data_IF_288055410331
#
_entry.id   IF_288055410331
#
_cell.length_a   1.000
_cell.length_b   1.000
_cell.length_c   1.000
_cell.angle_alpha   90.00
_cell.angle_beta   90.00
_cell.angle_gamma   90.00
#
_symmetry.space_group_name_H-M   'P 1'
#
loop_
_entity.id
_entity.type
_entity.pdbx_description
1 polymer ?
#
# COMPACT_ATOMS: atom_id res chain seq x y z
N UNK A 1 -26.25 70.53 -8.92
CA UNK A 1 -26.59 69.02 -8.44
C UNK A 1 -25.37 68.29 -7.75
N UNK A 2 -24.80 67.86 -6.80
CA UNK A 2 -23.83 66.99 -5.91
C UNK A 2 -23.21 66.80 -6.69
N UNK A 3 -21.89 65.99 -6.52
CA UNK A 3 -20.75 65.36 -6.92
C UNK A 3 -20.24 64.06 -5.90
N UNK A 4 -19.61 63.22 -6.27
CA UNK A 4 -18.43 62.16 -5.26
C UNK A 4 -19.19 61.07 -4.24
N UNK A 5 -18.79 60.16 -3.97
CA UNK A 5 -17.57 59.40 -3.78
C UNK A 5 -17.03 58.01 -4.37
N UNK A 6 -15.81 57.73 -4.75
CA UNK A 6 -15.26 56.17 -5.14
C UNK A 6 -14.69 55.74 -3.23
N UNK A 7 -15.36 54.77 -2.87
CA UNK A 7 -14.78 53.88 -2.22
C UNK A 7 -14.20 52.65 -2.84
N UNK A 8 -12.92 52.48 -3.16
CA UNK A 8 -11.72 51.24 -2.98
C UNK A 8 -12.48 50.87 -1.46
N UNK A 9 -12.26 49.80 -0.96
CA UNK A 9 -11.96 49.03 0.75
C UNK A 9 -10.94 48.10 0.43
N UNK A 10 -9.94 47.96 0.97
CA UNK A 10 -8.91 46.89 1.05
C UNK A 10 -9.03 46.07 2.51
N UNK A 11 -8.73 45.13 3.07
CA UNK A 11 -8.42 44.34 4.53
C UNK A 11 -9.58 43.99 4.88
N UNK A 12 -9.31 42.50 5.55
CA UNK A 12 -8.62 41.88 6.25
C UNK A 12 -8.14 40.62 6.57
N UNK A 13 -7.13 40.21 6.70
CA UNK A 13 -7.15 38.87 6.71
C UNK A 13 -6.15 38.88 8.14
N UNK A 14 -7.25 38.51 9.27
CA UNK A 14 -6.37 38.41 10.56
C UNK A 14 -7.37 37.16 11.23
N UNK A 15 -6.83 35.77 11.52
CA UNK A 15 -6.25 35.10 12.65
C UNK A 15 -8.07 34.60 13.82
N UNK A 16 -7.98 33.43 14.04
CA UNK A 16 -8.71 32.98 15.25
C UNK A 16 -9.89 32.65 15.36
N UNK A 17 -10.35 31.13 15.48
CA UNK A 17 -11.49 31.00 16.73
C UNK A 17 -10.56 29.73 16.97
N UNK A 18 -9.83 29.46 18.62
CA UNK A 18 -9.73 28.31 18.50
C UNK A 18 -10.75 26.95 19.19
N UNK A 19 -10.46 25.58 19.26
CA UNK A 19 -11.47 24.21 19.71
C UNK A 19 -11.84 24.51 21.09
N UNK A 20 -13.00 24.21 21.46
CA UNK A 20 -13.19 24.24 22.97
C UNK A 20 -13.39 22.27 22.37
N UNK A 21 -12.73 22.17 23.43
CA UNK A 21 -12.57 20.77 24.17
C UNK A 21 -13.72 20.06 25.33
N UNK A 22 -13.61 18.77 25.11
CA UNK A 22 -14.05 17.77 26.44
C UNK A 22 -13.94 16.27 25.75
N UNK A 23 -12.65 15.80 26.03
CA UNK A 23 -12.41 14.49 26.61
C UNK A 23 -11.47 13.95 26.20
N UNK A 24 -10.12 14.27 27.28
CA UNK A 24 -8.94 14.11 27.86
C UNK A 24 -9.26 12.97 28.68
N UNK A 25 -8.95 12.00 28.79
CA UNK A 25 -8.21 10.67 29.57
C UNK A 25 -7.28 9.87 28.80
N UNK A 26 -5.98 10.59 29.19
CA UNK A 26 -4.77 9.22 28.95
C UNK A 26 -4.52 8.86 27.05
N UNK A 27 -4.18 10.02 26.40
CA UNK A 27 -3.35 9.78 24.93
C UNK A 27 -2.51 11.04 24.80
N UNK A 28 -0.89 10.40 24.55
CA UNK A 28 0.04 11.32 24.09
C UNK A 28 0.13 12.05 22.76
N UNK A 29 -0.10 13.42 23.21
CA UNK A 29 -0.03 14.21 21.77
C UNK A 29 0.85 13.78 20.70
N UNK A 30 0.21 13.84 19.80
CA UNK A 30 1.00 13.87 18.15
C UNK A 30 1.45 15.32 17.72
N UNK A 31 2.97 15.40 17.56
CA UNK A 31 3.22 16.62 17.18
C UNK A 31 2.54 17.31 15.83
N UNK A 32 2.21 18.64 16.24
CA UNK A 32 1.83 18.84 15.03
C UNK A 32 2.38 19.43 12.92
N UNK A 33 3.11 18.52 13.23
CA UNK A 33 4.22 18.06 12.08
C UNK A 33 4.72 16.58 11.20
N UNK A 34 3.56 15.79 11.69
CA UNK A 34 3.62 14.49 11.25
C UNK A 34 2.88 14.41 10.03
N UNK A 35 3.28 13.53 8.87
CA UNK A 35 2.44 13.92 7.71
C UNK A 35 1.03 12.73 8.22
N UNK A 36 -0.51 13.51 7.62
CA UNK A 36 -1.39 12.45 7.96
C UNK A 36 -2.02 11.43 7.14
N UNK A 37 -0.84 11.06 6.36
CA UNK A 37 -1.30 9.63 5.86
C UNK A 37 -0.49 8.26 6.07
N UNK A 38 0.32 8.88 7.19
CA UNK A 38 1.58 8.07 8.04
C UNK A 38 1.42 7.44 9.50
N UNK A 39 1.00 8.58 9.78
CA UNK A 39 0.50 8.58 11.27
C UNK A 39 -0.38 7.29 12.21
N UNK A 40 -1.44 6.95 10.53
CA UNK A 40 -2.28 5.48 11.09
C UNK A 40 -0.89 4.22 11.23
N UNK A 41 -1.25 3.73 12.38
CA UNK A 41 -0.80 2.40 12.25
C UNK A 41 -1.74 2.15 10.98
N UNK A 42 -0.64 0.71 10.36
CA UNK A 42 -1.56 0.24 8.96
C UNK A 42 -3.17 -0.17 9.44
N UNK A 43 -3.99 -0.09 8.79
CA UNK A 43 -5.31 -0.03 9.36
C UNK A 43 -5.41 -1.85 9.69
N UNK A 44 -4.66 -2.32 9.01
CA UNK A 44 -5.08 -4.24 9.32
C UNK A 44 -4.73 -4.38 10.53
N UNK A 45 -3.59 -3.46 11.49
CA UNK A 45 -3.03 -3.85 12.34
C UNK A 45 -4.52 -2.88 13.58
N UNK A 46 -5.39 -2.32 12.97
CA UNK A 46 -6.00 -1.39 13.80
C UNK A 46 -7.31 -2.54 13.89
N UNK A 47 -7.75 -3.54 12.86
CA UNK A 47 -8.92 -3.89 13.00
C UNK A 47 -8.82 -4.76 14.18
N UNK A 48 -10.20 -5.67 14.94
CA UNK A 48 -9.62 -6.50 16.05
C UNK A 48 -9.89 -8.15 14.96
N UNK A 49 -9.55 -8.77 16.00
CA UNK A 49 -9.30 -10.09 15.41
C UNK A 49 -10.59 -11.11 15.47
N UNK A 50 -11.68 -10.51 15.66
CA UNK A 50 -13.03 -10.98 15.64
C UNK A 50 -13.61 -10.43 15.69
N UNK A 51 -15.01 -10.14 14.83
CA UNK A 51 -16.16 -8.85 14.72
C UNK A 51 -17.20 -10.49 14.69
N UNK A 52 -18.67 -9.82 16.06
CA UNK A 52 -19.44 -10.55 15.90
C UNK A 52 -19.27 -11.87 16.03
N UNK A 53 -18.21 -12.45 16.83
CA UNK A 53 -17.87 -14.21 17.09
C UNK A 53 -17.50 -14.61 15.62
N UNK A 54 -17.17 -14.04 14.64
CA UNK A 54 -16.36 -14.55 13.26
C UNK A 54 -14.61 -13.84 13.28
N UNK A 55 -13.71 -14.63 13.32
CA UNK A 55 -12.44 -14.47 13.19
C UNK A 55 -12.63 -13.71 11.92
N UNK A 56 -11.28 -12.35 11.28
CA UNK A 56 -11.11 -11.96 10.30
C UNK A 56 -10.12 -12.60 9.99
N UNK A 57 -9.64 -13.34 8.70
CA UNK A 57 -9.03 -13.66 8.16
C UNK A 57 -7.89 -12.40 7.08
N UNK A 58 -6.81 -12.91 7.38
CA UNK A 58 -5.76 -11.80 7.38
C UNK A 58 -6.30 -10.46 7.96
N UNK A 59 -6.76 -10.57 8.60
CA UNK A 59 -7.28 -9.43 9.75
C UNK A 59 -8.14 -8.31 8.83
N UNK A 60 -8.72 -8.38 7.64
CA UNK A 60 -9.96 -7.29 7.53
C UNK A 60 -11.14 -8.64 6.17
N UNK A 61 -10.57 -9.92 6.61
CA UNK A 61 -11.34 -10.18 5.23
C UNK A 61 -12.42 -11.51 6.43
N UNK A 62 -13.76 -10.86 5.87
CA UNK A 62 -14.67 -11.24 6.47
C UNK A 62 -14.75 -12.86 5.45
N UNK A 63 -15.03 -14.35 5.87
CA UNK A 63 -15.22 -15.46 5.17
C UNK A 63 -16.78 -15.90 5.40
N UNK A 64 -17.12 -16.15 4.50
CA UNK A 64 -18.61 -16.93 4.46
C UNK A 64 -17.81 -19.11 5.02
N UNK A 65 -18.80 -19.63 5.58
CA UNK A 65 -18.58 -21.27 5.95
C UNK A 65 -17.47 -21.82 4.95
N UNK A 66 -18.42 -21.96 3.72
CA UNK A 66 -18.00 -22.10 2.44
C UNK A 66 -16.37 -21.43 1.96
N UNK A 67 -16.56 -20.22 2.14
CA UNK A 67 -15.31 -19.56 1.66
C UNK A 67 -14.22 -20.22 3.01
N UNK A 68 -14.58 -19.81 4.23
CA UNK A 68 -13.28 -20.71 5.36
C UNK A 68 -12.71 -22.32 5.08
N UNK A 69 -14.04 -23.53 4.39
CA UNK A 69 -13.19 -24.34 3.85
C UNK A 69 -12.59 -24.42 2.87
N UNK A 70 -12.10 -23.62 2.11
CA UNK A 70 -11.95 -23.09 1.07
C UNK A 70 -10.68 -22.36 1.14
N UNK A 71 -10.49 -21.54 2.39
CA UNK A 71 -9.43 -20.56 2.54
C UNK A 71 -8.13 -21.13 2.53
N UNK A 72 -8.17 -22.22 3.14
CA UNK A 72 -7.37 -23.20 3.07
C UNK A 72 -7.03 -23.27 1.52
N UNK A 73 -7.64 -22.99 0.56
CA UNK A 73 -7.40 -23.34 -1.16
C UNK A 73 -7.62 -21.77 -2.20
N UNK A 74 -8.02 -20.60 -1.98
CA UNK A 74 -7.96 -19.69 -2.87
C UNK A 74 -7.35 -18.28 -2.88
N UNK A 75 -7.04 -17.39 -3.99
CA UNK A 75 -6.98 -15.41 -3.67
C UNK A 75 -8.04 -15.34 -4.48
N UNK A 76 -8.42 -15.12 -5.43
CA UNK A 76 -9.72 -14.09 -6.25
C UNK A 76 -10.66 -15.69 -6.24
N UNK A 77 -11.73 -15.30 -6.16
CA UNK A 77 -12.98 -16.58 -6.42
C UNK A 77 -13.10 -16.60 -8.29
N UNK A 78 -12.05 -17.88 -8.39
CA UNK A 78 -12.34 -18.57 -9.60
C UNK A 78 -13.98 -18.90 -10.02
N UNK A 79 -14.51 -19.29 -9.01
CA UNK A 79 -16.03 -19.52 -9.21
C UNK A 79 -16.60 -18.05 -9.54
N UNK A 80 -17.89 -18.37 -10.70
CA UNK A 80 -18.79 -17.44 -11.26
C UNK A 80 -19.44 -16.98 -10.11
N UNK A 81 -20.02 -17.55 -9.50
CA UNK A 81 -21.25 -17.58 -8.06
C UNK A 81 -20.97 -16.67 -7.28
N UNK A 82 -19.33 -16.48 -7.07
CA UNK A 82 -19.27 -15.43 -6.04
C UNK A 82 -18.64 -13.75 -7.13
N UNK A 83 -18.98 -13.93 -8.14
CA UNK A 83 -18.62 -12.67 -8.84
C UNK A 83 -20.24 -11.92 -8.91
N UNK A 84 -20.64 -10.96 -9.29
CA UNK A 84 -21.52 -9.74 -8.87
C UNK A 84 -22.10 -10.08 -10.58
N UNK A 85 -23.60 -10.34 -10.69
CA UNK A 85 -24.26 -10.86 -11.12
C UNK A 85 -24.16 -9.37 -12.51
N UNK A 86 -24.24 -9.73 -13.88
CA UNK A 86 -24.51 -8.40 -15.06
C UNK A 86 -26.52 -8.17 -14.98
N UNK A 87 -26.34 -6.54 -15.18
CA UNK A 87 -27.54 -5.84 -15.20
C UNK A 87 -27.61 -5.99 -16.76
N UNK A 88 -29.05 -5.79 -16.82
CA UNK A 88 -29.71 -5.40 -18.42
C UNK A 88 -28.84 -5.26 -19.28
N UNK A 89 -27.58 -3.78 -19.40
CA UNK A 89 -26.88 -3.98 -20.31
C UNK A 89 -25.83 -4.79 -20.45
N UNK A 90 -25.72 -5.86 -20.11
CA UNK A 90 -24.70 -7.18 -19.60
C UNK A 90 -23.27 -6.45 -18.68
N UNK A 91 -23.21 -5.17 -17.68
CA UNK A 91 -22.35 -5.05 -17.49
C UNK A 91 -22.27 -5.46 -15.68
N UNK A 92 -21.93 -5.82 -14.59
CA UNK A 92 -21.44 -6.24 -13.78
C UNK A 92 -22.14 -4.86 -12.64
N UNK A 93 -23.54 -5.06 -12.35
CA UNK A 93 -23.75 -4.30 -11.47
C UNK A 93 -23.78 -5.18 -9.79
N UNK A 94 -23.72 -3.83 -8.58
CA UNK A 94 -23.40 -4.15 -7.32
C UNK A 94 -24.14 -3.52 -6.57
N UNK A 95 -25.22 -4.05 -6.49
CA UNK A 95 -26.13 -2.90 -5.33
C UNK A 95 -25.78 -3.05 -3.68
N UNK A 96 -25.74 -1.66 -3.65
CA UNK A 96 -25.60 -0.98 -2.10
C UNK A 96 -26.66 -0.05 -1.13
N UNK A 97 -26.48 -0.52 -0.02
CA UNK A 97 -26.78 0.26 1.48
C UNK A 97 -26.17 1.41 1.94
N UNK A 98 -26.54 2.07 2.77
CA UNK A 98 -26.08 3.14 3.94
C UNK A 98 -26.44 2.69 5.13
N UNK A 99 -26.24 1.58 6.27
CA UNK A 99 -26.22 1.37 7.45
C UNK A 99 -26.05 2.33 8.40
N UNK A 100 -27.12 3.32 8.60
CA UNK A 100 -26.69 4.50 9.66
C UNK A 100 -26.32 5.74 9.25
N UNK A 101 -25.64 6.73 10.22
CA UNK A 101 -25.35 8.07 9.72
C UNK A 101 -24.12 8.25 9.96
N UNK A 102 -23.34 7.43 10.98
CA UNK A 102 -22.29 7.04 11.04
C UNK A 102 -21.17 6.91 10.12
N UNK A 103 -21.50 6.11 9.30
CA UNK A 103 -20.69 5.83 8.38
C UNK A 103 -20.62 6.83 6.97
N UNK A 104 -19.35 6.92 6.76
CA UNK A 104 -18.74 8.69 5.77
C UNK A 104 -19.21 7.90 4.37
N UNK A 105 -20.22 8.31 3.96
CA UNK A 105 -21.33 8.08 2.77
C UNK A 105 -20.18 8.66 1.55
N UNK A 106 -19.63 9.91 1.71
CA UNK A 106 -18.76 10.18 0.77
C UNK A 106 -17.38 9.84 0.37
N UNK A 107 -16.93 8.90 1.37
CA UNK A 107 -15.44 7.87 1.30
C UNK A 107 -16.04 7.10 0.66
N UNK A 108 -17.21 6.64 1.01
CA UNK A 108 -17.37 4.89 0.38
C UNK A 108 -18.17 5.46 -1.01
N UNK A 109 -18.88 6.77 -1.24
CA UNK A 109 -19.46 6.81 -2.94
C UNK A 109 -17.51 7.07 -3.61
N UNK A 110 -16.76 7.76 -3.16
CA UNK A 110 -15.38 7.76 -3.68
C UNK A 110 -14.50 6.79 -4.05
N UNK A 111 -14.45 5.55 -2.96
CA UNK A 111 -14.02 4.53 -3.29
C UNK A 111 -15.21 3.66 -4.27
N UNK A 112 -15.86 3.10 -4.93
CA UNK A 112 -17.11 2.70 -5.72
C UNK A 112 -16.95 3.39 -6.89
N UNK A 113 -17.03 5.15 -6.71
CA UNK A 113 -16.93 5.83 -8.21
C UNK A 113 -14.96 5.55 -8.69
N UNK A 114 -14.10 5.09 -7.71
CA UNK A 114 -12.58 4.67 -8.70
C UNK A 114 -12.85 3.97 -9.04
N UNK A 115 -13.42 2.86 -8.67
CA UNK A 115 -13.82 1.40 -9.47
C UNK A 115 -14.55 1.39 -10.45
N UNK A 116 -15.79 2.06 -11.02
CA UNK A 116 -16.47 2.42 -12.02
C UNK A 116 -15.39 3.44 -12.96
N UNK A 117 -14.98 4.28 -12.64
CA UNK A 117 -13.92 4.82 -13.43
C UNK A 117 -13.01 4.14 -14.00
N UNK A 118 -12.85 2.40 -13.26
CA UNK A 118 -10.88 2.48 -14.02
C UNK A 118 -11.91 1.17 -14.60
N UNK A 119 -12.81 0.61 -14.48
CA UNK A 119 -13.70 -0.79 -15.23
C UNK A 119 -15.01 -1.12 -15.59
N UNK A 120 -15.73 -1.50 -15.56
CA UNK A 120 -16.89 -2.21 -16.12
C UNK A 120 -18.02 -2.29 -15.00
N UNK A 121 -17.18 -2.04 -13.65
CA UNK A 121 -18.27 -2.87 -12.67
C UNK A 121 -19.00 -1.18 -12.29
N UNK A 122 -20.00 -1.58 -12.18
CA UNK A 122 -21.15 -0.57 -11.32
C UNK A 122 -21.89 -0.72 -10.33
N UNK A 123 -21.80 0.38 -9.31
CA UNK A 123 -22.66 0.53 -8.31
C UNK A 123 -23.74 1.31 -7.91
N UNK A 124 -24.89 0.77 -7.98
CA UNK A 124 -26.40 1.40 -8.00
C UNK A 124 -26.52 0.84 -6.43
N UNK A 125 -27.64 2.15 -6.04
CA UNK A 125 -27.67 2.45 -4.63
C UNK A 125 -29.38 1.05 -5.04
N UNK A 126 -30.07 0.47 -3.80
CA UNK A 126 -30.84 -0.31 -4.09
C UNK A 126 -32.01 0.04 -3.18
N UNK A 127 -32.99 -0.07 -3.04
CA UNK A 127 -34.13 -0.52 -1.80
C UNK A 127 -34.91 -2.12 -1.73
N UNK A 128 -34.80 -2.68 -3.06
CA UNK A 128 -35.16 -3.75 -2.92
C UNK A 128 -33.42 -4.81 -1.67
N UNK A 129 -33.66 -4.87 -0.42
CA UNK A 129 -32.83 -5.21 0.54
C UNK A 129 -32.79 -6.75 0.75
N UNK A 130 -33.64 -7.47 0.29
CA UNK A 130 -34.22 -8.57 -0.13
C UNK A 130 -33.17 -9.63 -0.58
N UNK A 131 -32.80 -9.11 -1.50
CA UNK A 131 -31.35 -9.43 -2.44
C UNK A 131 -30.00 -9.30 -1.99
N UNK A 132 -29.03 -9.65 -2.93
CA UNK A 132 -27.39 -9.70 -2.14
C UNK A 132 -27.57 -8.43 -2.65
N UNK A 133 -27.06 -7.63 -1.67
CA UNK A 133 -26.37 -6.14 -1.60
C UNK A 133 -25.22 -6.46 -1.05
N UNK A 134 -24.10 -4.86 -1.13
CA UNK A 134 -23.71 -4.40 0.18
C UNK A 134 -23.60 -3.20 1.13
N UNK A 135 -23.76 -3.65 2.01
CA UNK A 135 -24.27 -2.97 3.16
C UNK A 135 -23.04 -1.77 3.94
N UNK A 136 -23.00 -0.96 3.34
CA UNK A 136 -21.68 -0.29 3.93
C UNK A 136 -22.27 0.69 5.58
N UNK A 137 -21.23 0.15 6.46
CA UNK A 137 -21.85 0.66 7.90
C UNK A 137 -20.57 1.12 8.60
N UNK A 138 -20.68 1.73 9.35
CA UNK A 138 -19.88 2.50 10.42
C UNK A 138 -19.45 0.43 11.95
N UNK A 139 -18.37 0.15 11.57
CA UNK A 139 -18.25 -0.47 12.72
C UNK A 139 -16.92 -1.14 13.18
N UNK A 140 -16.39 -1.40 13.97
CA UNK A 140 -14.93 -1.64 14.91
C UNK A 140 -13.60 -2.60 13.22
N UNK A 141 -13.17 -1.30 12.67
CA UNK A 141 -12.50 -1.24 11.85
C UNK A 141 -12.68 -1.20 10.57
N UNK A 142 -12.07 -1.73 9.63
CA UNK A 142 -11.99 -2.10 7.93
C UNK A 142 -12.21 -3.05 7.57
N UNK A 143 -13.33 -3.34 7.59
CA UNK A 143 -13.40 -5.10 6.81
C UNK A 143 -14.56 -5.57 5.45
N UNK A 144 -14.63 -6.14 4.85
CA UNK A 144 -15.30 -6.50 3.72
C UNK A 144 -15.56 -8.47 3.80
N UNK A 145 -16.56 -8.77 3.06
CA UNK A 145 -16.55 -10.53 2.23
C UNK A 145 -15.78 -10.41 1.40
N UNK A 146 -15.23 -11.04 1.13
CA UNK A 146 -14.41 -11.41 -0.67
C UNK A 146 -15.55 -11.72 -1.66
N UNK A 147 -15.95 -11.44 -2.84
CA UNK A 147 -16.83 -11.30 -3.29
C UNK A 147 -18.11 -11.25 -3.22
N UNK A 148 -19.40 -11.87 -3.96
CA UNK A 148 -20.69 -11.69 -3.46
C UNK A 148 -21.33 -13.03 -2.58
N UNK A 149 -21.72 -13.02 -1.73
CA UNK A 149 -22.12 -14.25 -0.81
C UNK A 149 -23.71 -14.14 -1.09
N UNK A 150 -24.35 -15.38 -1.92
CA UNK A 150 -25.10 -15.05 -2.78
C UNK A 150 -26.62 -15.87 -1.63
N UNK A 151 -26.67 -15.97 -0.50
CA UNK A 151 -27.60 -15.76 0.40
C UNK A 151 -27.98 -15.06 1.47
N UNK A 152 -27.08 -14.27 1.61
CA UNK A 152 -27.06 -13.05 2.42
C UNK A 152 -27.86 -11.91 1.82
N UNK A 153 -28.60 -11.10 2.71
CA UNK A 153 -29.46 -9.93 1.88
C UNK A 153 -28.87 -8.83 2.24
N UNK A 154 -27.82 -8.76 2.37
CA UNK A 154 -26.77 -7.33 2.93
C UNK A 154 -25.52 -7.91 3.71
N UNK A 155 -24.40 -8.06 2.96
CA UNK A 155 -22.90 -8.87 3.15
C UNK A 155 -22.36 -7.62 3.33
N UNK A 156 -21.34 -7.54 4.97
CA UNK A 156 -21.37 -6.07 5.17
C UNK A 156 -19.86 -5.57 4.72
N UNK A 157 -19.91 -4.26 4.34
CA UNK A 157 -18.38 -3.53 4.73
C UNK A 157 -18.46 -2.70 5.20
N UNK A 158 -17.28 -2.73 6.52
CA UNK A 158 -17.23 -1.82 7.67
C UNK A 158 -16.20 -0.64 7.22
N UNK A 159 -16.57 0.29 7.33
CA UNK A 159 -15.79 1.33 7.00
C UNK A 159 -15.65 2.17 8.43
N UNK A 160 -15.30 1.84 9.59
CA UNK A 160 -15.37 2.61 10.42
C UNK A 160 -13.83 3.44 10.81
N UNK A 161 -13.75 4.02 12.15
CA UNK A 161 -12.79 4.76 12.28
C UNK A 161 -11.74 4.81 12.05
N UNK A 162 -11.10 6.10 11.06
CA UNK A 162 -9.68 5.74 10.05
C UNK A 162 -9.96 5.06 8.86
N UNK A 163 -11.24 4.53 8.37
CA UNK A 163 -11.00 3.86 7.70
C UNK A 163 -11.61 4.60 6.09
N UNK A 164 -12.02 6.17 6.44
CA UNK A 164 -12.76 6.73 5.42
C UNK A 164 -11.97 7.47 4.05
N UNK A 165 -10.53 6.57 4.21
CA UNK A 165 -9.59 7.35 3.35
C UNK A 165 -9.94 6.67 1.74
N UNK A 166 -9.91 7.51 0.98
CA UNK A 166 -9.46 6.58 -0.94
C UNK A 166 -9.19 5.35 -0.49
N UNK A 167 -7.87 4.87 -0.39
CA UNK A 167 -7.30 4.19 -0.61
C UNK A 167 -7.65 2.65 0.46
N UNK A 168 -8.19 2.83 1.58
CA UNK A 168 -8.74 1.96 2.14
C UNK A 168 -9.98 1.68 1.88
N UNK A 169 -11.04 2.18 1.57
CA UNK A 169 -12.89 2.26 0.65
C UNK A 169 -12.35 1.10 -0.47
N UNK A 170 -11.05 1.95 -1.22
CA UNK A 170 -11.21 1.40 -2.46
C UNK A 170 -10.51 -0.60 -2.13
N UNK A 171 -9.69 -0.73 -1.06
CA UNK A 171 -9.03 -1.90 -0.67
C UNK A 171 -10.03 -3.04 -0.10
N UNK A 172 -11.50 -2.30 0.51
CA UNK A 172 -12.66 -3.16 0.95
C UNK A 172 -13.68 -3.13 -0.20
N UNK A 173 -13.79 -2.15 -1.00
CA UNK A 173 -15.00 -2.34 -2.09
C UNK A 173 -13.88 -3.39 -2.90
N UNK A 174 -12.63 -3.43 -3.07
CA UNK A 174 -11.85 -4.29 -4.27
C UNK A 174 -12.25 -6.13 -3.29
N UNK A 175 -12.24 -6.41 -2.03
CA UNK A 175 -12.56 -7.52 -1.44
C UNK A 175 -14.51 -7.86 -1.85
N UNK A 176 -14.92 -7.04 -2.00
CA UNK A 176 -16.87 -6.90 -1.83
C UNK A 176 -16.22 -7.62 -3.47
N UNK A 177 -16.10 -6.70 -4.49
CA UNK A 177 -15.72 -7.68 -5.68
C UNK A 177 -14.89 -8.48 -6.45
N UNK A 178 -14.66 -9.65 -5.05
CA UNK A 178 -13.41 -10.70 -5.18
C UNK A 178 -11.78 -10.71 -5.14
N UNK A 179 -11.70 -9.42 -4.80
CA UNK A 179 -10.27 -9.46 -4.61
C UNK A 179 -9.67 -9.83 -3.35
N UNK A 180 -8.64 -10.82 -3.44
CA UNK A 180 -8.06 -10.64 -2.02
C UNK A 180 -6.23 -10.65 -2.11
N UNK A 181 -6.14 -10.37 -0.92
CA UNK A 181 -4.33 -9.79 -1.01
C UNK A 181 -3.30 -10.49 -1.75
N UNK A 182 -2.39 -9.06 -2.62
CA UNK A 182 -1.48 -9.82 -3.08
C UNK A 182 -0.55 -10.41 -2.53
N UNK A 183 0.00 -10.06 -1.60
CA UNK A 183 1.10 -11.02 -0.46
C UNK A 183 0.41 -12.51 -0.25
N UNK A 184 -0.65 -12.95 -0.41
CA UNK A 184 -1.19 -14.35 -0.41
C UNK A 184 -0.84 -14.97 -1.51
N UNK A 185 -0.69 -14.84 -2.43
CA UNK A 185 -0.52 -15.28 -3.83
C UNK A 185 0.78 -16.25 -3.67
N UNK A 186 0.56 -18.16 -4.51
CA UNK A 186 1.08 -18.92 -3.82
C UNK A 186 2.87 -18.39 -4.66
N UNK A 187 2.72 -17.49 -6.15
CA UNK A 187 4.33 -17.08 -6.64
C UNK A 187 4.64 -15.79 -5.65
N UNK A 188 4.13 -15.94 -4.39
CA UNK A 188 4.89 -14.37 -4.05
C UNK A 188 6.30 -14.43 -3.57
N UNK A 189 6.91 -15.49 -3.89
CA UNK A 189 7.94 -15.76 -3.16
C UNK A 189 9.06 -15.65 -3.92
N UNK A 190 8.97 -15.23 -5.39
CA UNK A 190 9.43 -15.13 -6.52
C UNK A 190 9.95 -13.59 -6.66
N UNK A 191 8.89 -12.90 -5.75
CA UNK A 191 9.23 -11.38 -5.42
C UNK A 191 9.05 -10.93 -4.09
N UNK A 192 8.87 -11.50 -3.00
CA UNK A 192 8.91 -11.04 -1.50
C UNK A 192 9.10 -12.26 -0.42
N UNK A 193 9.95 -12.02 0.37
CA UNK A 193 9.97 -12.55 1.65
C UNK A 193 9.89 -12.09 2.33
N UNK A 194 9.17 -13.56 3.47
CA UNK A 194 8.36 -13.12 5.05
C UNK A 194 9.51 -12.96 5.93
N UNK A 195 9.82 -11.88 6.67
CA UNK A 195 10.65 -12.39 7.92
C UNK A 195 9.88 -13.04 8.85
N UNK A 196 9.31 -14.19 8.68
CA UNK A 196 8.55 -14.62 10.35
C UNK A 196 9.44 -14.49 11.90
N UNK A 197 10.21 -13.92 11.86
CA UNK A 197 11.07 -14.13 13.02
C UNK A 197 10.46 -12.16 13.66
N UNK A 198 10.15 -11.60 12.41
CA UNK A 198 9.65 -10.05 13.45
C UNK A 198 7.97 -10.13 12.93
N UNK A 199 7.04 -10.98 12.46
CA UNK A 199 5.72 -11.11 12.90
C UNK A 199 5.41 -11.40 14.70
N UNK A 200 4.55 -10.89 14.99
CA UNK A 200 3.88 -10.90 15.93
C UNK A 200 3.04 -12.30 16.23
N UNK A 201 3.74 -12.97 17.24
CA UNK A 201 3.26 -14.54 17.12
C UNK A 201 1.84 -15.12 17.08
N UNK A 202 1.12 -14.48 17.33
CA UNK A 202 -0.05 -14.49 17.02
C UNK A 202 -0.93 -14.64 15.44
N UNK A 203 -0.03 -13.58 14.71
CA UNK A 203 -0.61 -13.20 13.37
C UNK A 203 -0.04 -14.17 12.28
N UNK A 204 1.01 -14.38 12.48
CA UNK A 204 1.55 -15.55 11.38
C UNK A 204 0.41 -15.92 10.28
N UNK A 205 -0.36 -16.54 10.83
CA UNK A 205 -1.16 -17.02 9.75
C UNK A 205 -2.09 -15.62 8.94
N UNK A 206 -1.49 -14.60 9.16
CA UNK A 206 -2.43 -13.86 7.85
C UNK A 206 -1.78 -13.75 6.94
N UNK A 207 -0.27 -14.24 7.02
CA UNK A 207 0.72 -14.61 5.87
C UNK A 207 1.11 -15.34 5.07
N UNK A 208 -0.35 -16.73 5.32
CA UNK A 208 -0.20 -18.08 5.14
C UNK A 208 -0.70 -17.65 3.41
N UNK A 209 0.36 -18.17 2.23
CA UNK A 209 0.23 -18.48 1.20
C UNK A 209 -1.32 -19.67 0.83
N UNK A 210 -2.08 -18.57 -0.12
CA UNK A 210 -3.36 -19.37 -0.73
C UNK A 210 -2.75 -20.80 -1.91
N UNK A 211 -3.81 -21.46 -2.05
CA UNK A 211 -3.14 -22.67 -3.00
C UNK A 211 -3.04 -22.38 -4.28
N UNK A 212 -2.25 -22.97 -5.16
CA UNK A 212 -2.21 -22.50 -6.43
C UNK A 212 -3.17 -23.45 -7.60
N UNK A 213 -3.85 -24.05 -6.65
CA UNK A 213 -5.05 -24.92 -7.48
C UNK A 213 -6.04 -23.96 -7.99
N UNK A 214 -6.61 -23.11 -7.35
CA UNK A 214 -7.38 -22.41 -6.87
C UNK A 214 -6.90 -20.81 -7.44
N UNK A 215 -6.32 -20.71 -7.92
CA UNK A 215 -5.79 -19.13 -8.14
C UNK A 215 -5.53 -18.65 -9.78
N UNK A 216 -6.76 -18.53 -9.97
CA UNK A 216 -7.17 -17.37 -11.32
C UNK A 216 -6.26 -15.91 -11.46
N UNK A 217 -5.03 -15.76 -11.56
CA UNK A 217 -4.27 -14.22 -11.77
C UNK A 217 -4.44 -14.21 -13.06
N UNK A 218 -5.37 -14.67 -13.71
CA UNK A 218 -5.45 -14.26 -15.50
C UNK A 218 -3.99 -14.17 -16.28
N UNK A 219 -3.03 -15.02 -15.79
CA UNK A 219 -1.40 -14.60 -16.41
C UNK A 219 -0.94 -13.30 -16.09
N UNK A 220 -1.58 -12.64 -15.16
CA UNK A 220 -0.68 -11.03 -14.51
C UNK A 220 -0.14 -11.51 -13.89
N UNK A 221 1.49 -10.78 -13.87
CA UNK A 221 2.42 -11.11 -12.63
C UNK A 221 2.09 -10.36 -11.65
N UNK A 222 2.86 -10.96 -10.53
CA UNK A 222 2.61 -10.06 -8.79
C UNK A 222 3.03 -8.65 -9.32
N UNK A 223 2.10 -7.62 -8.38
CA UNK A 223 2.05 -6.45 -8.77
C UNK A 223 2.40 -5.73 -7.49
N UNK A 224 3.74 -5.85 -6.99
CA UNK A 224 4.27 -5.10 -5.55
C UNK A 224 3.55 -3.69 -5.24
N UNK A 225 2.97 -2.70 -6.41
CA UNK A 225 2.13 -1.93 -6.04
C UNK A 225 0.30 -1.71 -5.80
N UNK A 226 -0.32 -2.87 -5.77
CA UNK A 226 -1.18 -3.14 -5.60
C UNK A 226 -2.02 -2.62 -4.64
N UNK A 227 -3.11 -2.11 -4.46
CA UNK A 227 -4.12 -2.10 -3.94
C UNK A 227 -3.66 -3.12 -2.75
N UNK A 228 -4.20 -3.92 -3.09
CA UNK A 228 -4.03 -5.23 -2.36
C UNK A 228 -2.86 -6.04 -1.61
N UNK A 229 -1.75 -5.18 -1.18
CA UNK A 229 -0.55 -5.87 -1.30
C UNK A 229 -0.34 -4.93 0.29
N UNK A 230 0.00 -5.78 1.02
CA UNK A 230 0.51 -5.07 2.39
C UNK A 230 1.67 -4.76 2.80
N UNK A 231 2.08 -3.77 3.61
CA UNK A 231 3.36 -2.84 4.10
C UNK A 231 4.39 -3.47 4.38
N UNK A 232 5.24 -3.03 4.45
CA UNK A 232 6.83 -3.64 5.36
C UNK A 232 6.36 -3.95 6.26
N UNK A 233 5.98 -3.33 6.92
CA UNK A 233 5.95 -3.66 8.39
C UNK A 233 4.50 -4.15 8.74
N UNK A 234 3.77 -4.56 8.23
CA UNK A 234 2.31 -4.83 8.58
C UNK A 234 2.58 -6.23 9.84
N UNK A 235 2.30 -6.12 11.04
CA UNK A 235 1.94 -6.87 12.31
C UNK A 235 3.04 -7.29 12.74
N UNK A 236 4.37 -6.09 12.82
CA UNK A 236 5.54 -6.39 13.13
C UNK A 236 5.80 -6.21 14.40
N UNK A 237 6.74 -7.52 15.63
CA UNK A 237 6.47 -7.32 17.03
C UNK A 237 7.96 -6.03 17.10
N UNK A 238 8.60 -5.96 16.39
CA UNK A 238 9.64 -5.17 16.30
C UNK A 238 10.02 -3.83 15.29
N UNK A 239 9.16 -3.56 14.55
CA UNK A 239 9.39 -2.83 13.82
C UNK A 239 10.06 -2.89 12.49
N UNK A 240 10.78 -3.89 12.62
CA UNK A 240 11.66 -4.64 11.59
C UNK A 240 10.45 -5.02 10.22
N UNK A 241 11.09 -4.85 9.24
CA UNK A 241 9.86 -5.42 7.88
C UNK A 241 9.51 -6.79 8.50
N UNK A 242 8.01 -7.19 8.47
CA UNK A 242 7.54 -8.05 8.23
C UNK A 242 7.81 -9.17 6.49
N UNK A 243 7.29 -7.81 5.65
CA UNK A 243 7.50 -8.07 3.84
C UNK A 243 8.74 -7.37 3.90
N UNK A 244 9.62 -8.36 3.24
CA UNK A 244 10.94 -7.24 2.44
C UNK A 244 10.76 -8.06 0.96
N UNK A 245 10.66 -6.98 -0.14
CA UNK A 245 11.00 -7.10 -1.77
C UNK A 245 12.11 -7.76 -1.78
N UNK A 246 12.06 -8.73 -2.67
CA UNK A 246 13.18 -9.22 -3.25
C UNK A 246 14.35 -8.37 -4.12
N UNK A 247 14.01 -7.77 -5.02
CA UNK A 247 14.71 -6.16 -5.28
C UNK A 247 14.40 -5.41 -4.00
N UNK A 248 15.68 -5.14 -3.21
CA UNK A 248 15.10 -3.68 -2.25
C UNK A 248 15.08 -2.25 -2.44
N UNK A 249 15.30 -1.96 -4.12
CA UNK A 249 15.10 -0.61 -4.44
C UNK A 249 13.42 -0.74 -4.16
N UNK A 250 12.80 -2.16 -4.89
CA UNK A 250 11.11 -1.90 -4.34
C UNK A 250 10.87 -1.81 -3.39
N UNK A 251 11.46 -1.85 -2.07
CA UNK A 251 10.97 -1.83 -0.67
C UNK A 251 9.87 -0.75 -0.55
N UNK A 252 9.68 0.35 -0.86
CA UNK A 252 9.32 1.52 -0.75
C UNK A 252 7.81 1.45 -1.64
N UNK A 253 7.63 0.33 -2.19
CA UNK A 253 6.54 0.50 -3.40
C UNK A 253 5.04 -0.34 -2.95
N UNK A 254 5.60 -1.11 -1.92
CA UNK A 254 4.32 -1.90 -1.23
C UNK A 254 3.76 -1.51 -0.39
N UNK A 255 2.54 -1.71 0.04
CA UNK A 255 1.68 -0.68 0.99
C UNK A 255 0.85 0.44 0.70
N UNK A 256 1.19 0.82 -0.82
CA UNK A 256 0.67 2.13 -1.21
C UNK A 256 -1.09 2.01 -1.03
N UNK A 257 -1.81 3.23 -0.47
CA UNK A 257 -3.10 3.55 -0.56
C UNK A 257 -3.15 4.61 -1.49
N UNK A 258 -3.22 5.13 -2.28
CA UNK A 258 -3.33 5.87 -3.37
C UNK A 258 -4.23 5.57 -3.81
N UNK A 259 -4.56 4.19 -4.47
CA UNK A 259 -6.02 3.64 -5.04
C UNK A 259 -5.19 2.28 -6.59
N UNK A 260 -5.91 2.05 -7.44
CA UNK A 260 -5.82 0.99 -7.90
C UNK A 260 -4.40 0.93 -8.72
N UNK A 261 -3.65 0.27 -8.68
CA UNK A 261 -2.74 -0.32 -9.51
C UNK A 261 -3.31 -0.23 -11.15
N UNK A 262 -2.31 -0.21 -12.03
CA UNK A 262 -2.53 -0.75 -13.50
C UNK A 262 -2.87 -2.41 -13.92
N UNK A 263 -2.18 -2.85 -13.12
CA UNK A 263 -2.81 -4.79 -12.98
C UNK A 263 -4.19 -4.96 -11.74
N UNK A 264 -4.09 -4.56 -11.11
CA UNK A 264 -5.25 -3.86 -10.42
C UNK A 264 -6.39 -3.94 -10.93
N UNK A 265 -6.42 -3.06 -12.07
CA UNK A 265 -7.47 -2.72 -12.82
C UNK A 265 -8.02 -3.73 -14.23
N UNK A 266 -6.50 -4.25 -14.59
CA UNK A 266 -6.62 -5.51 -15.94
C UNK A 266 -7.22 -6.75 -15.02
N UNK A 267 -7.05 -6.82 -13.70
CA UNK A 267 -7.62 -7.94 -12.77
C UNK A 267 -9.10 -8.12 -13.40
N UNK A 268 -9.69 -6.79 -12.73
CA UNK A 268 -10.34 -6.73 -12.29
C UNK A 268 -11.33 -6.63 -13.85
N UNK A 269 -10.88 -5.89 -14.98
CA UNK A 269 -11.55 -6.18 -16.48
C UNK A 269 -11.23 -7.31 -17.04
N UNK A 270 -10.31 -8.02 -16.25
CA UNK A 270 -10.28 -9.72 -16.94
C UNK A 270 -11.48 -10.52 -16.13
N UNK A 271 -11.69 -10.48 -14.97
CA UNK A 271 -12.16 -10.96 -13.85
C UNK A 271 -14.04 -10.64 -14.44
N UNK A 272 -14.42 -9.77 -15.05
CA UNK A 272 -15.51 -9.38 -14.70
C UNK A 272 -15.79 -9.35 -16.30
N UNK A 273 -15.16 -9.74 -17.17
CA UNK A 273 -15.22 -10.05 -19.20
C UNK A 273 -15.57 -8.59 -19.17
N UNK A 274 -14.92 -7.92 -19.32
CA UNK A 274 -15.27 -5.92 -19.59
C UNK A 274 -14.17 -5.84 -20.84
N UNK A 275 -13.56 -6.38 -21.20
CA UNK A 275 -12.36 -6.23 -21.95
C UNK A 275 -13.32 -6.86 -23.00
N UNK A 276 -13.78 -8.27 -23.40
CA UNK A 276 -14.36 -8.64 -24.71
C UNK A 276 -15.70 -7.71 -24.70
N UNK A 277 -16.38 -7.40 -23.96
CA UNK A 277 -17.67 -6.46 -23.85
C UNK A 277 -17.33 -5.15 -24.50
N UNK A 278 -16.23 -4.59 -24.41
CA UNK A 278 -15.53 -3.51 -25.15
C UNK A 278 -15.03 -3.69 -26.14
N UNK A 279 -14.27 -4.97 -26.74
CA UNK A 279 -14.27 -5.65 -27.82
C UNK A 279 -15.21 -5.74 -28.82
N UNK A 280 -16.15 -6.25 -28.27
CA UNK A 280 -17.80 -6.16 -29.30
C UNK A 280 -18.27 -4.71 -29.27
N UNK A 281 -18.33 -4.21 -28.21
CA UNK A 281 -18.64 -2.81 -28.52
C UNK A 281 -18.32 -1.71 -29.15
N UNK A 282 -16.87 -2.67 -29.17
CA UNK A 282 -15.43 -1.43 -30.76
C UNK A 282 -15.42 -2.65 -31.84
N UNK A 283 -16.25 -3.02 -32.35
CA UNK A 283 -15.87 -4.33 -33.39
C UNK A 283 -14.67 -4.43 -33.91
N UNK A 284 -14.08 -5.00 -32.19
CA UNK A 284 -12.63 -5.47 -33.04
C UNK A 284 -12.94 -6.57 -32.23
N UNK A 285 -11.96 -7.88 -33.52
CA UNK A 285 -11.72 -9.42 -33.06
C UNK A 285 -11.36 -9.93 -31.90
N UNK A 286 -10.23 -8.89 -31.71
CA UNK A 286 -9.03 -9.40 -30.92
C UNK A 286 -8.72 -8.02 -30.29
N UNK A 287 -8.00 -8.34 -29.22
CA UNK A 287 -7.44 -7.02 -27.82
C UNK A 287 -6.07 -6.60 -28.80
N UNK A 288 -6.00 -5.71 -29.39
CA UNK A 288 -4.58 -4.89 -29.68
C UNK A 288 -3.67 -4.55 -29.20
N UNK A 289 -3.75 -4.34 -28.11
CA UNK A 289 -2.91 -3.72 -26.62
C UNK A 289 -1.91 -4.52 -26.36
N UNK A 290 -0.81 -4.34 -25.81
CA UNK A 290 0.73 -4.70 -26.01
C UNK A 290 0.91 -4.41 -24.65
N UNK A 291 2.18 -5.50 -24.59
CA UNK A 291 3.21 -4.83 -22.96
C UNK A 291 1.84 -5.04 -21.52
N UNK A 292 0.96 -5.56 -21.54
CA UNK A 292 0.15 -5.59 -20.25
C UNK A 292 -1.13 -4.59 -20.47
N UNK A 293 -1.01 -4.04 -21.22
CA UNK A 293 -2.53 -3.14 -21.94
C UNK A 293 -2.92 -4.00 -22.52
N UNK A 294 -4.47 -3.02 -22.33
CA UNK A 294 -6.01 -3.67 -22.34
C UNK A 294 -6.89 -2.55 -22.82
N UNK A 295 -7.96 -2.94 -24.25
CA UNK A 295 -9.09 -2.15 -24.74
C UNK A 295 -9.84 -2.00 -23.34
N UNK A 296 -9.84 -0.56 -23.52
CA UNK A 296 -10.62 0.56 -22.89
C UNK A 296 -12.19 0.84 -23.20
N UNK A 297 -13.00 1.06 -22.01
CA UNK A 297 -14.47 1.52 -22.65
C UNK A 297 -14.45 2.75 -23.62
N UNK A 298 -13.26 3.41 -23.71
CA UNK A 298 -13.42 4.65 -24.83
C UNK A 298 -12.88 3.67 -26.23
N UNK A 299 -12.46 2.30 -26.51
CA UNK A 299 -12.21 1.70 -27.95
C UNK A 299 -10.58 2.18 -27.69
N UNK A 300 -10.27 2.55 -26.79
CA UNK A 300 -8.23 2.98 -26.57
C UNK A 300 -7.36 2.09 -25.95
N UNK A 301 -6.35 1.57 -26.03
CA UNK A 301 -5.76 1.20 -24.88
C UNK A 301 -5.32 1.81 -23.80
N UNK A 302 -5.46 1.51 -22.59
CA UNK A 302 -5.20 1.88 -21.29
C UNK A 302 -3.88 1.21 -20.95
N UNK A 303 -2.63 2.18 -21.63
CA UNK A 303 -1.47 1.72 -20.88
C UNK A 303 -0.63 1.58 -19.82
N UNK A 304 -0.28 0.28 -19.18
CA UNK A 304 1.10 0.68 -18.16
C UNK A 304 1.69 1.10 -17.76
N UNK A 305 1.96 1.62 -16.87
CA UNK A 305 3.18 2.71 -16.69
C UNK A 305 4.61 1.87 -17.49
N UNK A 306 5.43 2.74 -17.82
CA UNK A 306 6.57 2.65 -18.71
C UNK A 306 6.36 2.48 -19.84
N UNK A 307 4.93 2.29 -20.55
CA UNK A 307 4.35 2.54 -22.04
C UNK A 307 3.88 3.25 -22.53
N UNK A 308 3.72 3.13 -23.67
CA UNK A 308 3.54 4.82 -24.66
C UNK A 308 2.89 3.95 -25.83
N UNK A 309 2.18 4.58 -27.03
CA UNK A 309 1.62 4.60 -28.31
C UNK A 309 0.41 4.31 -28.33
N UNK A 310 -0.17 3.97 -29.26
CA UNK A 310 -1.61 3.54 -29.36
C UNK A 310 -2.39 2.47 -28.71
N UNK A 311 -0.80 1.24 -29.08
CA UNK A 311 -1.48 0.25 -28.63
C UNK A 311 -0.44 -0.30 -27.48
N UNK A 312 0.48 0.93 -26.54
CA UNK A 312 1.44 0.53 -25.49
C UNK A 312 2.41 -0.31 -26.27
N UNK A 313 2.55 -0.73 -27.06
CA UNK A 313 3.76 -0.86 -28.19
C UNK A 313 5.51 -0.42 -27.69
N UNK A 314 5.14 1.08 -27.47
CA UNK A 314 6.49 1.99 -27.02
C UNK A 314 6.46 1.50 -25.84
N UNK A 315 8.15 1.15 -25.23
CA UNK A 315 8.53 0.82 -23.86
C UNK A 315 9.46 2.36 -23.43
N UNK A 316 8.59 2.54 -22.69
CA UNK A 316 9.50 3.80 -22.13
C UNK A 316 10.14 3.66 -20.60
N UNK A 317 9.66 3.17 -19.89
CA UNK A 317 10.39 2.57 -18.77
C UNK A 317 10.48 1.41 -18.26
N UNK A 318 10.48 1.35 -16.75
CA UNK A 318 9.78 -0.27 -16.02
C UNK A 318 8.53 0.65 -15.71
N UNK A 319 7.80 -0.50 -15.63
CA UNK A 319 6.37 -0.94 -14.53
C UNK A 319 6.32 0.33 -13.35
N UNK A 320 7.57 0.13 -12.79
CA UNK A 320 7.91 1.02 -10.68
C UNK A 320 8.84 2.21 -11.20
N UNK A 321 8.82 2.58 -12.45
CA UNK A 321 9.91 3.53 -12.35
C UNK A 321 9.30 4.97 -11.54
N UNK A 322 7.92 5.37 -11.78
CA UNK A 322 7.24 6.61 -11.30
C UNK A 322 7.27 5.92 -10.08
N UNK A 323 6.91 4.61 -9.86
CA UNK A 323 6.78 4.26 -7.80
C UNK A 323 7.71 4.84 -7.12
N UNK A 324 9.24 4.24 -7.52
CA UNK A 324 10.47 3.90 -6.83
C UNK A 324 10.73 5.64 -6.46
N UNK A 325 10.71 6.19 -5.20
CA UNK A 325 11.00 7.46 -4.72
C UNK A 325 12.47 7.96 -4.90
N UNK A 326 12.91 9.12 -5.50
CA UNK A 326 13.78 9.78 -7.08
C UNK A 326 15.05 9.66 -5.74
N UNK A 327 15.03 8.98 -4.61
CA UNK A 327 16.34 9.24 -3.16
C UNK A 327 17.10 7.99 -3.37
N UNK A 328 15.64 6.79 -3.73
CA UNK A 328 16.27 5.32 -4.07
C UNK A 328 17.65 5.42 -4.92
N UNK A 329 18.66 4.58 -4.75
CA UNK A 329 19.51 4.15 -5.73
C UNK A 329 20.71 3.53 -5.41
N UNK A 330 21.33 2.59 -6.63
CA UNK A 330 22.38 1.76 -6.46
C UNK A 330 23.70 2.16 -6.60
N UNK A 331 24.18 2.29 -5.34
CA UNK A 331 25.56 2.77 -5.39
C UNK A 331 26.86 1.64 -5.57
N UNK A 332 27.29 1.74 -6.58
CA UNK A 332 28.46 0.68 -6.93
C UNK A 332 29.60 1.45 -6.77
N UNK A 333 29.74 2.61 -6.71
CA UNK A 333 31.66 3.39 -6.38
C UNK A 333 31.22 3.79 -5.32
N UNK A 334 32.89 4.14 -4.70
CA UNK A 334 33.29 4.62 -2.84
C UNK A 334 32.58 5.85 -3.37
N UNK A 335 32.11 6.78 -1.95
CA UNK A 335 32.06 8.14 -2.29
C UNK A 335 31.13 8.45 -1.10
N UNK A 336 31.01 10.12 -0.26
CA UNK A 336 29.60 10.47 0.42
C UNK A 336 28.13 9.94 -0.38
N UNK A 337 27.14 9.83 0.57
CA UNK A 337 25.93 9.76 0.51
C UNK A 337 25.19 10.04 1.92
N UNK A 338 24.44 10.86 1.26
CA UNK A 338 22.93 11.19 2.25
C UNK A 338 21.77 10.99 2.24
N UNK A 339 21.32 11.39 3.02
CA UNK A 339 19.66 11.37 3.09
C UNK A 339 19.44 12.52 2.32
N UNK A 340 18.37 12.74 2.09
CA UNK A 340 17.55 13.62 0.79
C UNK A 340 17.14 14.93 1.43
N UNK A 341 17.54 15.98 0.87
CA UNK A 341 18.23 17.40 1.20
C UNK A 341 19.17 17.60 1.99
N UNK A 342 20.01 16.76 2.57
CA UNK A 342 21.46 17.15 3.30
C UNK A 342 21.95 17.72 2.94
N UNK A 343 22.39 18.74 3.67
CA UNK A 343 22.44 19.48 4.80
C UNK A 343 20.98 19.98 5.38
N UNK A 344 20.21 20.14 4.67
CA UNK A 344 18.59 21.23 4.55
C UNK A 344 18.10 19.54 5.67
N UNK A 345 16.79 20.38 6.39
CA UNK A 345 15.99 18.93 6.84
C UNK A 345 15.28 17.96 5.54
N UNK A 346 15.38 16.81 5.91
CA UNK A 346 14.70 16.19 5.19
C UNK A 346 12.78 16.58 5.10
N UNK A 347 12.22 15.65 4.04
CA UNK A 347 10.70 16.03 3.87
C UNK A 347 10.19 14.46 5.03
N UNK A 348 9.05 15.14 5.35
CA UNK A 348 7.69 13.67 5.79
C UNK A 348 7.12 13.05 4.83
N UNK A 349 7.25 11.85 5.05
CA UNK A 349 6.72 10.58 3.98
C UNK A 349 7.46 10.55 3.18
N UNK A 350 8.77 10.03 3.28
CA UNK A 350 10.25 9.89 2.73
C UNK A 350 10.42 8.47 2.69
N UNK A 351 10.37 7.48 1.60
CA UNK A 351 10.72 6.30 1.55
C UNK A 351 11.92 5.96 1.25
N UNK A 352 13.32 5.80 1.53
CA UNK A 352 14.69 5.70 -0.11
C UNK A 352 15.37 4.58 0.69
N UNK A 353 16.08 3.96 -0.64
CA UNK A 353 16.47 2.84 0.17
C UNK A 353 18.19 3.27 -1.03
N UNK A 354 19.04 2.90 0.09
CA UNK A 354 20.52 3.08 -1.19
C UNK A 354 20.80 1.62 -1.07
N UNK A 355 21.12 0.92 -2.42
CA UNK A 355 21.56 -0.22 -2.74
C UNK A 355 22.66 -0.35 -2.68
N UNK A 356 24.09 -0.40 -1.53
CA UNK A 356 25.52 -0.36 -1.69
C UNK A 356 25.58 -1.48 -2.64
N UNK A 357 26.36 -1.64 -3.84
CA UNK A 357 27.00 -2.54 -3.76
C UNK A 357 28.75 -2.72 -4.47
N UNK A 358 29.27 -3.51 -3.74
CA UNK A 358 30.97 -3.56 -4.07
C UNK A 358 31.13 -4.34 -4.73
N UNK A 359 32.16 -4.38 -5.46
CA UNK A 359 32.61 -5.24 -6.96
C UNK A 359 33.04 -6.39 -5.87
N UNK A 360 33.22 -7.21 -7.16
CA UNK A 360 33.57 -8.86 -6.82
C UNK A 360 34.98 -9.16 -5.96
N UNK A 361 35.35 -10.05 -5.10
CA UNK A 361 35.71 -9.80 -4.09
C UNK A 361 35.82 -8.55 -2.91
N UNK A 362 35.18 -7.78 -2.52
CA UNK A 362 34.74 -6.88 -1.71
C UNK A 362 33.65 -6.53 -1.14
N UNK A 363 33.86 -5.94 0.27
CA UNK A 363 32.89 -5.94 0.56
C UNK A 363 32.61 -4.44 1.08
N UNK A 364 31.35 -3.49 0.97
CA UNK A 364 31.23 -2.25 1.74
C UNK A 364 31.27 -2.31 2.95
N UNK A 365 31.67 -0.95 3.28
CA UNK A 365 31.80 -0.51 4.41
C UNK A 365 31.23 1.29 4.52
N UNK A 366 30.71 1.37 5.54
CA UNK A 366 29.78 3.03 5.67
C UNK A 366 30.00 3.52 6.83
N UNK A 367 30.44 4.57 7.19
CA UNK A 367 31.21 5.48 8.21
C UNK A 367 30.59 6.68 7.67
N UNK A 368 29.55 6.84 9.25
CA UNK A 368 28.58 8.33 9.41
C UNK A 368 30.15 9.27 9.61
N UNK A 369 29.53 10.11 9.11
CA UNK A 369 29.75 11.62 9.65
C UNK A 369 28.88 12.36 10.24
N UNK A 370 27.97 12.63 10.20
CA UNK A 370 26.76 12.73 10.90
C UNK A 370 25.61 12.20 10.70
N UNK A 371 24.44 11.96 11.55
CA UNK A 371 23.06 11.01 11.99
C UNK A 371 22.43 11.87 12.94
N UNK A 372 21.27 12.42 12.63
CA UNK A 372 20.33 12.79 13.69
C UNK A 372 19.31 12.48 12.79
N UNK A 373 18.40 11.66 13.62
CA UNK A 373 16.57 11.75 13.03
C UNK A 373 15.59 12.06 14.78
N UNK A 374 14.40 11.93 14.20
CA UNK A 374 13.50 12.30 15.50
C UNK A 374 13.73 10.64 16.42
N UNK A 375 13.86 11.02 17.73
CA UNK A 375 14.13 10.12 18.73
C UNK A 375 13.38 8.96 18.97
N UNK A 376 13.58 8.34 19.78
CA UNK A 376 12.59 6.67 20.31
C UNK A 376 11.37 7.68 20.79
N UNK A 377 10.35 6.97 20.71
CA UNK A 377 8.90 7.24 21.20
C UNK A 377 8.31 5.95 21.67
N UNK A 378 7.45 6.00 22.60
CA UNK A 378 6.07 4.69 23.36
C UNK A 378 5.34 4.39 22.17
N UNK A 379 5.45 5.01 21.04
CA UNK A 379 4.22 4.37 20.13
C UNK A 379 4.00 3.21 19.33
N UNK A 380 5.07 2.20 19.99
CA UNK A 380 5.08 0.86 19.96
C UNK A 380 4.01 0.31 21.15
N UNK A 381 3.09 0.08 21.18
CA UNK A 381 2.94 -0.59 22.31
C UNK A 381 3.39 -0.73 23.68
N UNK A 382 3.65 1.08 23.93
CA UNK A 382 4.41 1.34 24.87
C UNK A 382 6.02 0.90 25.03
N UNK A 383 6.41 0.18 24.22
CA UNK A 383 7.92 0.26 24.01
C UNK A 383 8.33 1.25 23.09
N UNK A 384 9.47 1.75 23.54
CA UNK A 384 10.79 2.52 23.10
C UNK A 384 10.89 1.67 22.13
N UNK A 385 10.73 2.91 20.93
CA UNK A 385 11.37 2.39 19.17
C UNK A 385 11.43 3.53 18.64
N UNK A 386 11.94 3.18 17.22
CA UNK A 386 12.44 4.76 16.56
C UNK A 386 11.02 4.52 15.32
N UNK A 387 9.44 4.88 16.31
CA UNK A 387 8.42 5.17 15.28
C UNK A 387 8.66 5.98 14.33
N UNK A 388 8.84 7.34 14.61
CA UNK A 388 8.63 8.27 13.75
C UNK A 388 9.73 8.11 12.33
N UNK A 389 10.85 8.57 12.80
CA UNK A 389 11.83 8.51 11.45
C UNK A 389 12.45 7.58 12.27
N UNK A 390 13.54 6.52 10.76
CA UNK A 390 14.13 5.63 10.95
C UNK A 390 15.23 5.16 9.85
N UNK A 391 16.51 4.77 9.83
CA UNK A 391 17.43 3.88 9.07
C UNK A 391 17.11 2.73 9.38
N UNK A 392 17.05 1.59 8.95
CA UNK A 392 17.35 0.50 8.88
C UNK A 392 18.36 0.06 8.14
N UNK A 393 19.74 -0.25 8.43
CA UNK A 393 21.00 -0.62 7.91
C UNK A 393 20.68 -2.25 8.26
N UNK A 394 20.95 -2.94 6.85
CA UNK A 394 21.38 -4.31 6.62
C UNK A 394 22.80 -4.61 6.28
N UNK A 395 23.30 -4.91 7.21
CA UNK A 395 24.84 -5.86 6.68
C UNK A 395 25.02 -7.40 6.83
N UNK A 396 23.92 -8.15 7.07
CA UNK A 396 24.14 -9.27 7.13
C UNK A 396 23.25 -9.92 5.69
N UNK A 397 22.20 -9.91 5.68
CA UNK A 397 20.82 -10.60 4.68
C UNK A 397 20.15 -9.14 4.36
N UNK A 398 19.79 -9.54 2.61
CA UNK A 398 19.28 -8.50 1.79
C UNK A 398 17.94 -8.06 2.76
N UNK A 399 17.31 -8.80 3.92
CA UNK A 399 15.85 -9.07 4.29
C UNK A 399 15.55 -8.35 5.40
N UNK A 400 16.42 -7.78 6.77
CA UNK A 400 16.13 -7.31 7.39
C UNK A 400 17.63 -7.28 8.33
N UNK A 401 17.40 -5.72 8.89
CA UNK A 401 18.71 -5.07 9.47
C UNK A 401 18.48 -4.09 10.39
N UNK A 402 19.14 -3.58 10.88
CA UNK A 402 18.92 -3.18 12.48
C UNK A 402 18.84 -1.25 12.51
N UNK A 403 17.77 -1.16 13.46
CA UNK A 403 16.91 0.07 12.84
C UNK A 403 17.40 1.33 13.52
N UNK A 404 17.74 2.57 13.11
CA UNK A 404 18.78 3.32 14.31
C UNK A 404 17.64 4.68 13.89
N UNK A 405 17.48 5.85 15.24
CA UNK A 405 16.84 6.77 14.91
C UNK A 405 17.62 8.72 16.39
N UNK A 406 16.84 8.78 16.11
CA UNK A 406 17.45 10.05 17.02
C UNK A 406 18.66 10.10 16.89
N UNK A 407 20.43 10.03 17.57
CA UNK A 407 21.44 9.79 17.99
C UNK A 407 22.39 8.88 18.01
N UNK A 408 21.80 7.76 17.88
CA UNK A 408 22.35 6.58 18.15
C UNK A 408 22.93 5.58 17.15
N UNK A 409 23.59 6.81 16.29
CA UNK A 409 24.98 6.26 15.40
C UNK A 409 25.87 7.98 15.33
N UNK A 410 26.90 7.32 16.47
CA UNK A 410 27.94 8.47 16.39
C UNK A 410 28.49 8.65 15.32
N UNK A 411 29.55 10.19 15.13
CA UNK A 411 29.99 10.27 13.98
C UNK A 411 31.43 9.59 14.38
N UNK A 412 31.93 9.20 13.05
CA UNK A 412 33.10 7.96 12.79
C UNK A 412 32.54 6.83 13.03
N UNK A 413 31.26 6.38 13.92
CA UNK A 413 30.77 5.08 13.73
C UNK A 413 30.43 4.46 12.07
N UNK A 414 31.52 3.11 11.57
CA UNK A 414 31.74 2.36 10.85
C UNK A 414 30.59 0.90 11.16
N UNK A 415 30.01 0.76 9.68
CA UNK A 415 28.96 -0.97 9.65
C UNK A 415 29.74 -1.18 8.26
N UNK A 416 30.09 -2.53 8.58
CA UNK A 416 31.15 -3.24 7.54
C UNK A 416 29.98 -4.67 7.22
N UNK A 417 29.46 -4.79 5.88
CA UNK A 417 28.93 -6.19 5.28
C UNK A 417 29.64 -7.73 5.13
N UNK A 418 28.89 -8.01 5.90
CA UNK A 418 29.45 -9.48 5.38
C UNK A 418 28.82 -10.36 4.00
N UNK A 419 28.26 -9.39 3.30
CA UNK A 419 28.55 -9.85 2.05
C UNK A 419 29.35 -8.82 1.11
N UNK A 420 29.02 -8.43 -0.39
CA UNK A 420 29.31 -7.47 -1.17
C UNK A 420 27.88 -6.85 -1.19
N UNK A 421 27.07 -6.85 -0.46
CA UNK A 421 25.94 -5.47 -0.34
C UNK A 421 25.76 -5.21 0.72
N UNK A 422 25.06 -3.78 0.65
CA UNK A 422 24.32 -3.45 1.89
C UNK A 422 24.13 -2.73 1.46
N UNK A 423 22.15 -2.67 2.40
CA UNK A 423 21.07 -1.77 1.87
C UNK A 423 21.07 -1.07 3.45
N UNK A 424 20.70 0.29 2.79
CA UNK A 424 19.77 1.22 3.62
C UNK A 424 18.47 2.03 3.49
N UNK A 425 17.39 1.43 4.25
CA UNK A 425 16.12 2.14 4.04
C UNK A 425 15.95 2.73 5.27
N UNK A 426 15.35 4.04 4.30
CA UNK A 426 15.13 5.42 5.45
C UNK A 426 14.21 6.01 5.07
N UNK A 427 13.27 6.21 6.15
CA UNK A 427 11.80 6.20 6.47
C UNK A 427 11.73 7.69 7.23
N UNK A 428 10.70 8.44 7.17
CA UNK A 428 10.43 9.56 7.77
C UNK A 428 8.89 9.83 7.79
N UNK A 429 8.79 9.71 9.12
CA UNK A 429 6.69 10.85 9.21
C UNK A 429 6.78 12.25 9.50
N UNK A 430 8.29 12.62 10.00
CA UNK A 430 8.60 14.26 10.20
C UNK A 430 9.15 14.60 9.27
N UNK A 431 9.82 15.77 9.71
CA UNK A 431 10.85 16.95 9.04
C UNK A 431 11.53 17.31 9.79
N UNK A 432 12.07 17.16 11.23
CA UNK A 432 12.69 18.34 11.78
C UNK A 432 13.93 18.27 12.18
N UNK A 433 14.94 17.24 11.06
CA UNK A 433 15.78 17.10 11.30
C UNK A 433 16.74 17.39 10.01
N UNK A 434 17.97 17.25 9.90
CA UNK A 434 18.75 17.47 8.75
C UNK A 434 18.93 15.72 7.86
N UNK A 435 18.95 14.76 9.15
CA UNK A 435 19.41 13.12 8.67
C UNK A 435 20.68 12.80 8.41
N UNK A 436 21.31 12.42 7.49
CA UNK A 436 22.51 11.43 7.76
C UNK A 436 23.39 11.70 6.76
N UNK A 437 24.80 11.94 6.59
CA UNK A 437 25.59 11.57 5.80
C UNK A 437 26.63 10.54 6.39
N UNK A 438 27.15 9.71 5.12
CA UNK A 438 27.81 8.51 5.42
C UNK A 438 28.94 8.34 4.30
N UNK A 439 29.96 7.91 4.40
CA UNK A 439 31.03 7.79 3.80
C UNK A 439 31.15 6.19 3.43
N UNK A 440 30.61 6.09 2.02
CA UNK A 440 31.21 4.43 1.83
C UNK A 440 32.76 4.15 1.07
N UNK A 441 33.53 3.06 1.69
CA UNK A 441 34.50 2.63 0.91
C UNK A 441 34.25 0.84 0.63
N UNK A 442 35.04 0.41 0.11
CA UNK A 442 34.68 -0.98 -0.39
C UNK A 442 36.48 -1.56 -0.08
N UNK A 443 36.32 -2.61 0.96
CA UNK A 443 37.03 -3.49 1.42
C UNK A 443 37.36 -4.24 0.75
N UNK A 444 38.89 -4.87 0.42
CA UNK A 444 38.81 -6.54 -0.11
C UNK A 444 38.72 -7.87 0.78
N UNK A 445 38.24 -8.41 0.49
CA UNK A 445 37.95 -10.10 1.13
C UNK A 445 39.54 -10.61 0.91
N UNK A 446 39.84 -10.83 2.23
CA UNK A 446 41.09 -11.47 2.29
C UNK A 446 40.77 -12.76 1.38
N UNK A 447 39.70 -13.43 1.68
CA UNK A 447 40.23 -14.92 1.23
C UNK A 447 39.67 -14.94 0.00
N UNK A 448 39.46 -13.72 -0.82
CA UNK A 448 38.79 -13.88 -2.09
C UNK A 448 40.11 -13.70 -3.34
N UNK A 449 40.55 -15.21 -3.68
CA UNK A 449 41.24 -14.95 -5.07
C UNK A 449 40.29 -14.53 -6.03
N UNK A 450 41.41 -13.67 -6.49
CA UNK A 450 40.82 -13.28 -7.85
C UNK A 450 40.99 -14.09 -9.16
#
# INVERSE_FOLDING_TARGET
>A
MKPIYSWLCVMVVTLCAQPTSAFVKRGLSIPSAVSPVETMRDFMETNPEEVEGKTLYQSDMLLSEEQWQSVRERKAMADLVYRWPNGGDGYPIVPYVFDGDKVDREACVSGMDHWMKHTCIKFAPTTNTNQPHLRFMYGPGCYSYVGRILYFKGQEVSIGNGCNHLGIVVHEVGHAIGFAHEHSRPDRDEFVHINNENIIPSQVRNFEKRAKSRINNFNIIYDLSSIMHYSDKSFSINRKPTISTLDPLMQGVIGQRDGLSHRDKLLANKMYNCINKWLAKCHLKTDPCRNEGYLGASCKCVCPPGTSGTYCQVKTGSYYTDKISACSERITRPGIITSPNFPNNYHAGVKCVKLIVAPKCFTPRLTFTSFKLYGKSNYCDGKSCCYFDNLEIRTKNPFSGDIFCGTEIAAGRSFTSTTNTMILNFQTLTNFYKGWSAEVTFHQIPTCRR
#
